data_IF_558395829926
#
_entry.id   IF_558395829926
#
_cell.length_a   1.000
_cell.length_b   1.000
_cell.length_c   1.000
_cell.angle_alpha   90.00
_cell.angle_beta   90.00
_cell.angle_gamma   90.00
#
_symmetry.space_group_name_H-M   'P 1'
#
loop_
_entity.id
_entity.type
_entity.pdbx_description
1 polymer ?
#
# COMPACT_ATOMS: atom_id res chain seq x y z
N UNK A 1 -6.55 9.32 9.47
CA UNK A 1 -7.07 9.12 10.75
C UNK A 1 -5.85 10.01 11.09
N UNK A 2 -5.05 9.43 12.39
CA UNK A 2 -4.35 10.47 12.98
C UNK A 2 -3.08 10.20 12.38
N UNK A 3 -2.37 11.71 11.82
CA UNK A 3 -1.18 11.62 10.99
C UNK A 3 0.12 11.40 11.84
N UNK A 4 0.88 10.29 12.41
CA UNK A 4 1.54 10.13 12.98
C UNK A 4 2.64 10.68 12.75
N UNK A 5 3.03 11.28 11.17
CA UNK A 5 4.22 12.32 11.24
C UNK A 5 3.73 14.12 11.43
N UNK A 6 3.36 14.24 12.52
CA UNK A 6 2.90 15.15 13.03
C UNK A 6 2.62 16.78 12.24
N UNK A 7 1.90 16.46 10.50
CA UNK A 7 1.45 17.05 9.71
C UNK A 7 2.35 16.89 7.93
N UNK A 8 2.91 16.09 8.16
CA UNK A 8 3.86 15.77 7.00
C UNK A 8 3.26 14.87 5.92
N UNK A 9 2.73 14.13 6.61
CA UNK A 9 2.03 13.14 5.55
C UNK A 9 0.55 14.01 4.75
N UNK A 10 -0.16 14.61 6.48
CA UNK A 10 -1.04 15.15 5.38
C UNK A 10 -0.63 16.43 4.51
N UNK A 11 0.42 17.49 4.80
CA UNK A 11 0.93 18.09 3.86
C UNK A 11 1.30 17.31 2.71
N UNK A 12 1.67 16.61 2.15
CA UNK A 12 2.60 15.98 1.22
C UNK A 12 1.18 15.57 0.30
N UNK A 13 0.57 15.33 1.20
CA UNK A 13 -1.08 14.52 -0.16
C UNK A 13 -1.90 16.27 -0.15
N UNK A 14 -1.79 16.98 0.50
CA UNK A 14 -2.62 18.26 -0.24
C UNK A 14 -1.93 18.91 -1.41
N UNK A 15 -0.15 18.91 -0.96
CA UNK A 15 0.43 19.50 -2.11
C UNK A 15 0.77 18.97 -3.55
N UNK A 16 0.82 17.57 -3.47
CA UNK A 16 0.63 16.45 -4.47
C UNK A 16 -0.09 15.19 -4.50
N UNK A 17 -1.46 15.54 -4.39
CA UNK A 17 -2.51 14.72 -4.29
C UNK A 17 -2.27 13.59 -5.37
N UNK A 18 -2.42 12.27 -5.11
CA UNK A 18 -2.32 11.31 -5.86
C UNK A 18 -1.16 11.17 -6.94
N UNK A 19 -1.24 10.53 -8.64
CA UNK A 19 -0.16 10.46 -9.27
C UNK A 19 -0.32 11.88 -9.48
N UNK A 20 0.67 12.75 -9.02
CA UNK A 20 -0.16 14.67 -9.32
C UNK A 20 1.06 14.87 -10.57
N UNK A 21 2.10 14.12 -10.89
CA UNK A 21 3.01 14.15 -12.25
C UNK A 21 2.19 13.40 -13.74
N UNK A 22 1.18 13.19 -13.18
CA UNK A 22 1.21 11.97 -14.42
C UNK A 22 0.37 12.99 -15.83
N UNK A 23 0.24 14.13 -15.72
CA UNK A 23 0.25 15.03 -16.80
C UNK A 23 0.99 15.46 -17.42
N UNK A 24 2.32 15.58 -16.51
CA UNK A 24 3.42 15.87 -16.90
C UNK A 24 4.40 14.90 -17.66
N UNK A 25 3.59 13.48 -17.80
CA UNK A 25 4.69 12.84 -18.29
C UNK A 25 5.32 11.21 -17.31
N UNK A 26 4.78 11.58 -15.80
CA UNK A 26 5.53 10.58 -15.24
C UNK A 26 4.37 9.50 -14.84
N UNK A 27 4.65 8.65 -15.26
CA UNK A 27 4.03 6.89 -14.79
C UNK A 27 4.16 6.64 -13.83
N UNK A 28 2.59 6.61 -12.56
CA UNK A 28 2.81 5.98 -11.53
C UNK A 28 2.34 4.79 -11.47
N UNK A 29 3.26 3.94 -10.58
CA UNK A 29 2.72 2.62 -10.27
C UNK A 29 2.64 2.39 -8.61
N UNK A 30 1.54 1.99 -7.91
CA UNK A 30 1.90 1.29 -6.35
C UNK A 30 1.45 0.05 -6.47
N UNK A 31 2.05 -0.85 -5.79
CA UNK A 31 2.00 -2.02 -5.22
C UNK A 31 1.97 -2.49 -3.53
N UNK A 32 0.89 -2.71 -3.37
CA UNK A 32 0.38 -2.79 -2.22
C UNK A 32 0.10 -4.69 -1.64
N UNK A 33 0.38 -4.72 -0.56
CA UNK A 33 0.15 -5.85 0.02
C UNK A 33 -1.55 -6.13 0.59
N UNK A 34 -1.97 -6.89 0.57
CA UNK A 34 -3.76 -7.31 1.19
C UNK A 34 -3.95 -8.53 2.08
N UNK A 35 -2.72 -9.05 2.52
CA UNK A 35 -2.98 -10.44 3.45
C UNK A 35 -3.51 -10.25 4.97
N UNK A 36 -3.56 -8.99 5.44
CA UNK A 36 -4.29 -8.96 6.83
C UNK A 36 -5.46 -8.21 6.60
N UNK A 37 -6.21 -8.76 6.92
CA UNK A 37 -7.82 -8.31 7.03
C UNK A 37 -7.36 -7.70 8.66
N UNK A 38 -8.00 -6.15 8.65
CA UNK A 38 -7.43 -5.64 10.70
C UNK A 38 -8.86 -6.52 11.18
N UNK A 39 -8.58 -7.08 12.32
CA UNK A 39 -10.00 -7.34 13.41
C UNK A 39 -9.85 -7.19 14.83
N UNK A 40 -10.81 -5.98 15.21
CA UNK A 40 -10.85 -5.33 16.56
C UNK A 40 -11.32 -6.01 17.47
N UNK A 41 -11.85 -7.88 17.20
CA UNK A 41 -12.40 -8.47 18.28
C UNK A 41 -11.37 -9.21 18.76
N UNK A 42 -10.32 -9.66 17.92
CA UNK A 42 -9.17 -10.15 18.48
C UNK A 42 -8.41 -10.19 19.61
N UNK A 43 -7.45 -10.92 20.49
CA UNK A 43 -6.54 -10.70 22.00
C UNK A 43 -5.48 -9.93 21.13
N UNK A 44 -5.25 -8.67 21.87
CA UNK A 44 -3.95 -8.23 21.45
C UNK A 44 -2.39 -8.99 21.06
N UNK A 45 -1.70 -8.61 20.53
CA UNK A 45 -0.87 -9.44 20.09
C UNK A 45 -0.73 -10.80 19.33
N UNK A 46 -1.67 -11.00 18.35
CA UNK A 46 -2.30 -11.23 16.87
C UNK A 46 -1.90 -10.24 15.96
N UNK A 47 -1.67 -10.85 14.62
CA UNK A 47 -1.78 -9.82 13.58
C UNK A 47 -2.79 -9.24 13.51
N UNK A 48 -3.98 -9.41 13.36
CA UNK A 48 -5.30 -8.97 13.13
C UNK A 48 -5.31 -7.94 13.67
N UNK A 49 -5.23 -8.18 15.29
CA UNK A 49 -5.69 -7.30 16.19
C UNK A 49 -4.62 -5.67 16.13
N UNK A 50 -3.06 -6.28 16.09
CA UNK A 50 -2.31 -5.22 15.63
C UNK A 50 -2.21 -4.47 14.66
N UNK A 51 -2.74 -5.21 13.13
CA UNK A 51 -3.08 -4.31 11.84
C UNK A 51 -4.16 -3.57 11.92
N UNK A 52 -5.53 -4.06 12.84
CA UNK A 52 -6.80 -3.14 13.12
C UNK A 52 -6.18 -2.16 14.12
N UNK A 53 -5.02 -2.11 14.84
CA UNK A 53 -4.77 -1.12 15.44
C UNK A 53 -4.28 0.05 15.11
N UNK A 54 -3.24 -0.58 14.06
CA UNK A 54 -2.47 0.49 13.11
C UNK A 54 -3.55 1.13 11.96
N UNK A 55 -4.18 0.58 11.64
CA UNK A 55 -4.95 0.88 10.01
C UNK A 55 -5.76 2.14 10.77
N UNK A 56 -6.39 1.89 11.70
CA UNK A 56 -7.79 2.33 12.76
C UNK A 56 -6.40 4.11 12.75
N UNK A 57 -5.38 3.68 13.27
CA UNK A 57 -4.33 4.96 13.59
C UNK A 57 -4.17 5.80 12.11
N UNK A 58 -4.24 5.40 11.07
CA UNK A 58 -3.70 5.58 9.55
C UNK A 58 -5.21 6.49 8.81
N UNK A 59 -6.04 5.62 9.00
CA UNK A 59 -7.26 6.12 8.05
C UNK A 59 -8.69 5.94 9.43
N UNK A 60 -8.23 5.93 10.36
CA UNK A 60 -10.04 6.09 11.35
C UNK A 60 -10.59 4.84 11.83
N UNK A 61 -10.22 3.98 10.78
CA UNK A 61 -11.02 2.68 10.54
C UNK A 61 -10.16 1.44 10.89
N UNK A 62 -10.25 0.44 11.77
CA UNK A 62 -9.50 -0.32 11.98
C UNK A 62 -9.56 -1.82 11.01
N UNK A 63 -11.10 -1.91 10.73
CA UNK A 63 -11.53 -3.19 10.08
C UNK A 63 -10.98 -3.05 8.70
N UNK A 64 -10.38 -2.73 7.78
CA UNK A 64 -9.82 -3.09 6.41
C UNK A 64 -8.74 -3.56 6.37
N UNK A 65 -8.58 -3.66 4.69
CA UNK A 65 -7.27 -4.66 4.56
C UNK A 65 -5.68 -3.89 4.10
N UNK A 66 -4.80 -4.61 4.45
CA UNK A 66 -3.48 -4.01 4.26
C UNK A 66 -2.56 -5.15 4.62
N UNK A 67 -1.14 -4.70 5.06
CA UNK A 67 -0.02 -5.30 5.39
C UNK A 67 0.41 -5.97 5.81
N UNK A 68 -0.31 -5.63 6.96
CA UNK A 68 -0.37 -5.69 8.51
C UNK A 68 0.11 -4.65 9.66
N UNK A 69 0.18 -3.44 8.75
CA UNK A 69 1.00 -2.56 9.25
C UNK A 69 0.25 -1.02 8.69
N UNK A 70 0.44 -0.56 6.91
CA UNK A 70 -0.52 -0.03 6.11
C UNK A 70 -1.63 -0.71 5.77
N UNK A 71 -2.80 0.26 5.69
CA UNK A 71 -3.86 -0.11 5.08
C UNK A 71 -4.10 0.34 3.50
N UNK A 72 -4.49 -0.62 2.70
CA UNK A 72 -4.29 -0.19 1.08
C UNK A 72 -4.50 0.88 0.65
N UNK A 73 -5.80 1.34 1.67
CA UNK A 73 -6.28 3.37 1.19
C UNK A 73 -4.98 4.10 1.06
N UNK A 74 -3.97 3.55 2.18
CA UNK A 74 -2.41 4.55 2.25
C UNK A 74 -1.51 4.22 1.53
N UNK A 75 -1.90 3.04 0.96
CA UNK A 75 -0.21 2.16 0.04
C UNK A 75 -0.57 2.64 -1.20
N UNK A 76 -2.13 2.74 -1.98
CA UNK A 76 -2.40 3.10 -3.12
C UNK A 76 -2.42 4.46 -3.73
N UNK A 77 -2.30 5.41 -4.85
CA UNK A 77 -2.79 6.40 -5.04
C UNK A 77 -3.48 6.69 -6.19
N UNK A 78 -4.34 7.72 -6.29
CA UNK A 78 -5.24 8.26 -7.33
C UNK A 78 -4.48 8.21 -8.63
N UNK A 79 -5.04 7.48 -10.12
CA UNK A 79 -4.49 7.79 -11.14
C UNK A 79 -3.31 7.02 -11.10
N UNK A 80 -2.90 6.55 -10.60
CA UNK A 80 -1.47 5.06 -10.21
C UNK A 80 -1.92 3.72 -10.98
N UNK A 81 -1.30 2.81 -11.86
CA UNK A 81 -1.49 1.98 -12.08
C UNK A 81 -1.21 1.31 -10.45
N UNK A 82 -2.32 0.72 -10.19
CA UNK A 82 -2.48 0.31 -9.08
C UNK A 82 -2.45 -1.68 -8.73
N UNK A 83 -1.04 -2.14 -8.18
CA UNK A 83 -1.08 -3.45 -7.95
C UNK A 83 -1.45 -3.82 -6.57
N UNK A 84 -2.29 -4.80 -6.38
CA UNK A 84 -2.57 -5.30 -5.37
C UNK A 84 -2.25 -6.95 -5.15
N UNK A 85 -1.90 -7.33 -3.75
CA UNK A 85 -0.66 -8.44 -3.53
C UNK A 85 -1.53 -8.97 -2.79
N UNK A 86 -2.57 -9.90 -2.59
CA UNK A 86 -3.37 -10.82 -1.72
C UNK A 86 -2.81 -11.26 -0.71
N UNK A 87 -1.13 -11.96 -1.24
CA UNK A 87 -0.58 -12.75 0.13
C UNK A 87 0.61 -11.69 0.45
N UNK A 88 0.56 -10.39 0.26
CA UNK A 88 1.97 -9.82 0.35
C UNK A 88 1.47 -9.33 1.73
N UNK A 89 2.75 -9.11 2.62
CA UNK A 89 2.73 -8.46 3.94
C UNK A 89 3.56 -7.60 4.10
N UNK A 90 4.09 -6.31 5.15
CA UNK A 90 4.75 -5.66 5.54
C UNK A 90 6.14 -6.42 5.65
N UNK A 91 7.13 -5.92 5.42
CA UNK A 91 8.63 -6.91 5.71
C UNK A 91 8.95 -7.00 7.19
N UNK A 92 8.33 -6.63 7.88
CA UNK A 92 8.95 -6.74 9.84
C UNK A 92 8.18 -8.15 10.03
N UNK A 93 9.10 -9.24 10.46
CA UNK A 93 8.56 -10.83 11.04
C UNK A 93 8.43 -11.57 9.63
N UNK A 94 8.02 -11.12 8.53
CA UNK A 94 7.62 -11.55 7.43
C UNK A 94 8.75 -11.20 5.96
N UNK A 95 10.06 -11.29 5.96
CA UNK A 95 10.77 -10.80 4.64
C UNK A 95 10.53 -10.65 3.68
N UNK A 96 10.02 -12.56 3.46
CA UNK A 96 9.87 -13.01 2.39
C UNK A 96 8.55 -13.29 1.66
N UNK A 97 7.70 -12.41 2.32
CA UNK A 97 6.35 -12.13 1.82
C UNK A 97 6.11 -10.66 1.54
N UNK A 98 7.10 -10.21 1.74
CA UNK A 98 7.28 -8.39 1.76
C UNK A 98 7.14 -8.37 -0.08
N UNK A 99 6.57 -7.16 -0.54
CA UNK A 99 6.48 -6.78 -1.79
C UNK A 99 7.39 -6.60 -2.53
N UNK A 100 8.43 -6.31 -2.26
CA UNK A 100 10.17 -6.28 -2.86
C UNK A 100 11.07 -7.58 -2.29
N UNK A 101 10.27 -8.44 -1.99
CA UNK A 101 10.81 -9.96 -1.96
C UNK A 101 11.53 -10.29 -3.21
N UNK A 102 12.02 -11.00 -3.47
CA UNK A 102 12.35 -11.48 -5.25
C UNK A 102 11.54 -12.19 -5.49
N UNK A 103 11.02 -13.43 -4.40
CA UNK A 103 9.97 -14.02 -5.68
C UNK A 103 8.79 -13.84 -5.46
N UNK A 104 8.75 -12.21 -4.78
CA UNK A 104 6.80 -11.18 -5.05
C UNK A 104 6.89 -10.22 -5.72
N UNK A 105 8.64 -10.48 -6.40
CA UNK A 105 9.42 -8.64 -7.27
C UNK A 105 8.35 -9.80 -8.83
N UNK A 106 8.90 -11.00 -8.92
CA UNK A 106 8.47 -11.95 -9.95
C UNK A 106 7.16 -11.65 -10.46
N UNK A 107 5.95 -11.28 -9.30
CA UNK A 107 4.85 -11.42 -9.38
C UNK A 107 3.99 -10.09 -10.51
N UNK A 108 4.80 -9.06 -9.64
CA UNK A 108 4.19 -8.13 -10.52
C UNK A 108 5.09 -7.26 -11.32
N UNK A 109 6.69 -7.05 -11.26
CA UNK A 109 7.21 -6.52 -11.81
C UNK A 109 7.18 -6.68 -13.43
N UNK A 110 7.17 -7.96 -14.16
CA UNK A 110 6.78 -7.90 -15.66
C UNK A 110 5.80 -7.37 -16.28
N UNK A 111 4.70 -7.52 -15.21
CA UNK A 111 3.03 -6.82 -15.60
C UNK A 111 3.06 -5.47 -15.88
N UNK A 112 3.81 -5.18 -15.12
CA UNK A 112 3.71 -3.36 -14.95
C UNK A 112 4.86 -3.09 -15.79
N UNK A 113 5.65 -3.69 -15.98
CA UNK A 113 7.00 -3.57 -17.25
C UNK A 113 6.22 -3.49 -18.58
N UNK A 114 5.64 -4.24 -18.59
CA UNK A 114 4.64 -4.84 -20.45
C UNK A 114 3.83 -3.69 -20.31
N UNK A 115 3.19 -3.62 -19.46
CA UNK A 115 1.88 -2.43 -19.57
C UNK A 115 2.43 -0.78 -19.56
N UNK A 116 3.33 -0.38 -18.93
CA UNK A 116 4.39 1.16 -19.18
C UNK A 116 5.03 0.62 -20.84
N UNK A 117 5.48 -0.06 -21.06
CA UNK A 117 5.84 -0.07 -22.40
C UNK A 117 4.65 -0.02 -23.63
N UNK A 118 3.73 -0.43 -22.94
CA UNK A 118 2.39 -0.71 -24.17
C UNK A 118 1.61 0.83 -24.53
N UNK A 119 2.27 1.98 -22.58
CA UNK A 119 1.27 2.72 -22.47
C UNK A 119 2.35 4.19 -23.59
N UNK A 120 3.52 3.85 -23.58
CA UNK A 120 4.60 4.65 -24.67
C UNK A 120 4.90 4.42 -26.07
N UNK A 121 3.80 3.85 -26.19
CA UNK A 121 3.77 2.94 -28.04
C UNK A 121 2.84 3.62 -28.58
N UNK A 122 1.83 4.27 -27.50
CA UNK A 122 0.61 4.64 -28.31
C UNK A 122 0.65 6.50 -28.74
#
# INVERSE_FOLDING_TARGET
>A
GDDQTRGALRYVDEQFPGAFFQDRGVDYVTVAGAAVQGEGDFERGTREKEAWISYRRLVGRGDVAGDGIVPLENAHLDGALQVTLPDAKHSIGTPEEWYGAEAVIDKWLPQVTFRLALQSAL
#
